data_IF_204672599410
#
_entry.id   IF_204672599410
#
_cell.length_a   1.000
_cell.length_b   1.000
_cell.length_c   1.000
_cell.angle_alpha   90.00
_cell.angle_beta   90.00
_cell.angle_gamma   90.00
#
_symmetry.space_group_name_H-M   'P 1'
#
loop_
_entity.id
_entity.type
_entity.pdbx_description
1 polymer ?
#
# COMPACT_ATOMS: atom_id res chain seq x y z
N UNK A 1 -48.18 38.68 -18.08
CA UNK A 1 -47.39 37.93 -17.74
C UNK A 1 -47.51 36.79 -16.52
N UNK A 2 -48.11 35.44 -16.98
CA UNK A 2 -48.56 34.82 -16.06
C UNK A 2 -47.90 34.66 -14.27
N UNK A 3 -48.46 34.66 -13.44
CA UNK A 3 -48.74 33.85 -12.15
C UNK A 3 -49.56 32.74 -12.02
N UNK A 4 -49.73 31.67 -11.66
CA UNK A 4 -50.54 30.45 -11.35
C UNK A 4 -49.73 29.50 -10.18
N UNK A 5 -50.73 29.58 -9.21
CA UNK A 5 -50.50 28.69 -7.97
C UNK A 5 -51.24 27.75 -8.28
N UNK A 6 -50.98 26.25 -7.60
CA UNK A 6 -51.85 25.22 -7.04
C UNK A 6 -51.48 24.79 -6.09
N UNK A 7 -52.10 24.53 -4.76
CA UNK A 7 -53.54 23.95 -3.98
C UNK A 7 -53.64 22.71 -4.36
N UNK A 8 -53.93 22.10 -2.57
CA UNK A 8 -53.67 20.81 -2.03
C UNK A 8 -55.97 20.53 -2.27
N UNK A 9 -55.86 19.22 -2.08
CA UNK A 9 -57.36 19.03 -2.42
C UNK A 9 -58.48 18.48 -1.23
N UNK A 10 -59.28 18.40 -2.21
CA UNK A 10 -60.19 16.89 -1.45
C UNK A 10 -60.84 15.53 -2.09
N UNK A 11 -61.08 14.59 -1.45
CA UNK A 11 -62.53 13.80 -1.24
C UNK A 11 -63.19 13.11 -2.49
N UNK A 12 -63.81 12.08 -2.00
CA UNK A 12 -65.07 11.41 -2.30
C UNK A 12 -64.82 9.78 -3.66
N UNK A 13 -65.11 8.62 -3.50
CA UNK A 13 -65.84 8.50 -3.40
C UNK A 13 -66.45 7.30 -2.76
N UNK A 14 -67.81 6.93 -1.89
CA UNK A 14 -67.83 5.74 -1.50
C UNK A 14 -68.95 4.62 -2.07
N UNK A 15 -69.22 3.33 -1.26
CA UNK A 15 -70.97 2.52 -1.74
C UNK A 15 -71.05 1.74 -3.06
N UNK A 16 -71.42 0.53 -2.90
CA UNK A 16 -72.56 -0.14 -1.94
C UNK A 16 -72.58 -1.42 -1.82
N UNK A 17 -73.16 -1.79 -0.34
CA UNK A 17 -73.78 -2.81 -0.61
C UNK A 17 -73.40 -4.39 -0.51
N UNK A 18 -74.28 -5.36 -0.01
CA UNK A 18 -74.69 -6.26 0.94
C UNK A 18 -74.84 -7.06 0.96
N UNK A 19 -74.73 -7.99 2.23
CA UNK A 19 -75.90 -8.62 2.67
C UNK A 19 -75.14 -10.05 3.94
N UNK A 20 -76.07 -10.13 5.21
CA UNK A 20 -76.03 -10.60 6.42
C UNK A 20 -76.92 -12.00 6.44
N UNK A 21 -75.60 -13.46 7.07
CA UNK A 21 -76.06 -14.38 7.65
C UNK A 21 -75.11 -14.77 8.27
N UNK A 22 -75.75 -14.85 9.66
CA UNK A 22 -75.10 -15.85 10.65
C UNK A 22 -75.22 -16.98 10.36
N UNK A 23 -74.31 -18.03 10.79
CA UNK A 23 -74.69 -19.23 11.04
C UNK A 23 -73.34 -20.19 11.97
N UNK A 24 -74.18 -21.08 12.65
CA UNK A 24 -73.28 -21.61 13.88
C UNK A 24 -72.17 -22.31 13.75
N UNK A 25 -71.36 -22.63 14.29
CA UNK A 25 -70.70 -23.60 14.71
C UNK A 25 -69.57 -24.68 14.51
N UNK A 26 -68.72 -25.05 14.59
CA UNK A 26 -67.71 -25.69 14.92
C UNK A 26 -66.11 -25.27 14.88
N UNK A 27 -65.44 -25.95 15.82
CA UNK A 27 -63.89 -25.93 15.94
C UNK A 27 -63.33 -26.18 15.59
N UNK A 28 -62.42 -26.13 14.53
CA UNK A 28 -61.52 -26.80 13.98
C UNK A 28 -60.02 -26.49 14.13
N UNK A 29 -59.31 -27.47 14.50
CA UNK A 29 -58.03 -27.52 14.93
C UNK A 29 -57.51 -27.63 13.68
N UNK A 30 -56.56 -25.98 14.12
CA UNK A 30 -55.45 -25.62 13.65
C UNK A 30 -54.15 -26.55 13.79
N UNK A 31 -53.57 -27.25 12.52
CA UNK A 31 -52.23 -28.13 12.81
C UNK A 31 -50.77 -26.89 13.52
N UNK A 32 -50.29 -27.31 14.48
CA UNK A 32 -49.07 -26.76 14.95
C UNK A 32 -48.04 -26.34 13.45
N UNK A 33 -47.80 -25.06 13.67
CA UNK A 33 -46.86 -24.96 12.31
C UNK A 33 -45.15 -26.00 12.74
N UNK A 34 -44.25 -26.37 11.73
CA UNK A 34 -43.30 -27.19 11.81
C UNK A 34 -42.03 -25.85 12.38
N UNK A 35 -41.30 -26.00 13.20
CA UNK A 35 -40.44 -25.41 13.71
C UNK A 35 -39.32 -25.03 12.13
N UNK A 36 -39.15 -23.97 11.79
CA UNK A 36 -38.21 -23.75 11.00
C UNK A 36 -36.75 -23.61 11.71
N UNK A 37 -36.37 -24.45 10.66
CA UNK A 37 -34.68 -24.42 10.73
C UNK A 37 -34.11 -23.22 10.96
N UNK A 38 -33.25 -22.86 12.55
CA UNK A 38 -32.69 -21.40 12.04
C UNK A 38 -31.33 -21.59 11.70
N UNK A 39 -31.31 -21.34 10.29
CA UNK A 39 -29.86 -20.79 9.31
C UNK A 39 -29.21 -20.49 10.73
N UNK A 40 -27.87 -20.69 11.03
CA UNK A 40 -26.85 -20.69 11.81
C UNK A 40 -26.33 -19.20 11.49
N UNK A 41 -26.35 -18.34 12.88
CA UNK A 41 -26.01 -16.78 12.63
C UNK A 41 -24.29 -16.85 11.77
N UNK A 42 -23.81 -16.27 11.04
CA UNK A 42 -22.36 -15.95 10.27
C UNK A 42 -21.58 -15.37 11.72
N UNK A 43 -20.92 -16.30 12.58
CA UNK A 43 -19.92 -16.04 12.91
C UNK A 43 -19.09 -14.98 12.42
N UNK A 44 -18.91 -13.91 12.88
CA UNK A 44 -17.94 -12.90 12.43
C UNK A 44 -16.22 -13.39 12.34
N UNK A 45 -15.96 -13.75 11.03
CA UNK A 45 -14.50 -14.26 10.98
C UNK A 45 -13.55 -13.66 12.12
N UNK A 46 -13.08 -14.72 12.86
CA UNK A 46 -11.85 -14.10 13.63
C UNK A 46 -10.88 -13.42 13.40
N UNK A 47 -10.33 -12.10 13.74
CA UNK A 47 -9.57 -11.43 13.01
C UNK A 47 -8.42 -12.10 13.44
N UNK A 48 -7.46 -13.13 12.21
CA UNK A 48 -5.86 -13.39 12.70
C UNK A 48 -5.38 -12.39 13.11
N UNK A 49 -4.44 -12.77 14.45
CA UNK A 49 -3.96 -11.81 14.84
C UNK A 49 -2.89 -12.02 13.99
N UNK A 50 -2.14 -10.93 13.67
CA UNK A 50 -0.96 -11.31 13.08
C UNK A 50 -0.07 -10.57 14.26
N UNK A 51 1.09 -11.71 13.80
CA UNK A 51 2.08 -12.25 15.00
C UNK A 51 3.46 -11.85 14.75
N UNK A 52 3.59 -10.93 13.29
CA UNK A 52 4.78 -10.72 12.68
C UNK A 52 4.95 -9.86 13.74
N UNK A 53 7.07 -9.69 13.99
CA UNK A 53 7.14 -8.74 14.81
C UNK A 53 7.48 -7.48 13.97
N UNK A 54 7.32 -6.12 14.22
CA UNK A 54 8.07 -4.95 13.57
C UNK A 54 8.88 -4.96 13.86
N UNK A 55 10.14 -4.88 13.10
CA UNK A 55 11.33 -5.05 12.45
C UNK A 55 11.79 -3.81 11.77
N UNK A 56 13.00 -3.22 12.09
CA UNK A 56 13.83 -2.07 11.21
C UNK A 56 14.93 -3.08 10.59
N UNK A 57 15.52 -2.77 9.67
CA UNK A 57 16.54 -3.47 8.70
C UNK A 57 17.49 -2.16 7.79
N UNK A 58 18.28 -2.41 8.21
CA UNK A 58 19.55 -1.23 7.63
C UNK A 58 20.75 -1.60 6.72
N UNK A 59 20.54 -1.00 5.19
CA UNK A 59 21.51 -1.16 4.19
C UNK A 59 22.68 -0.55 4.59
N UNK A 60 23.44 -0.65 4.67
CA UNK A 60 25.10 0.53 4.35
C UNK A 60 25.46 -0.23 3.27
N UNK A 61 26.29 0.82 2.56
CA UNK A 61 27.24 0.77 1.46
C UNK A 61 28.27 1.75 2.05
N UNK A 62 29.31 1.66 0.93
CA UNK A 62 30.22 2.82 1.04
C UNK A 62 29.50 4.18 0.46
N UNK A 63 28.54 3.93 -0.21
CA UNK A 63 27.86 5.05 -1.03
C UNK A 63 26.45 5.64 -0.15
N UNK A 64 25.64 5.14 0.78
CA UNK A 64 24.91 5.11 1.25
C UNK A 64 24.22 4.41 2.56
N UNK A 65 23.25 4.71 3.38
CA UNK A 65 22.84 4.23 4.68
C UNK A 65 21.10 4.17 4.53
N UNK A 66 20.26 2.66 4.09
CA UNK A 66 19.01 3.21 3.82
C UNK A 66 18.43 2.20 5.00
N UNK A 67 17.04 3.01 5.37
CA UNK A 67 16.47 2.03 6.42
C UNK A 67 15.03 1.97 5.86
N UNK A 68 14.78 0.56 6.28
CA UNK A 68 13.73 0.00 5.75
C UNK A 68 12.59 -0.54 7.07
N UNK A 69 11.55 -0.16 7.09
CA UNK A 69 10.45 -0.48 7.98
C UNK A 69 9.85 -1.83 8.05
N UNK A 70 9.46 -2.71 8.39
CA UNK A 70 8.41 -4.03 8.22
C UNK A 70 7.31 -3.76 8.13
N UNK A 71 6.90 -2.98 8.77
CA UNK A 71 5.54 -2.03 8.51
C UNK A 71 5.11 -1.79 7.73
N UNK A 72 4.32 -2.20 6.50
CA UNK A 72 4.31 -1.28 5.14
C UNK A 72 5.19 -1.73 4.54
N UNK A 73 6.46 -2.78 4.96
CA UNK A 73 7.70 -2.35 3.77
C UNK A 73 8.56 -1.13 3.50
N UNK A 74 8.31 0.21 4.06
CA UNK A 74 8.49 1.25 3.93
C UNK A 74 9.82 1.92 4.37
N UNK A 75 10.74 2.80 3.18
CA UNK A 75 11.80 3.70 3.27
C UNK A 75 11.94 4.54 4.49
N UNK A 76 12.01 4.32 5.65
CA UNK A 76 12.28 5.58 7.21
C UNK A 76 13.65 6.46 7.11
N UNK A 77 14.63 6.10 5.85
CA UNK A 77 15.62 6.66 6.44
C UNK A 77 16.28 6.18 4.91
N UNK A 78 17.14 7.05 4.79
CA UNK A 78 17.55 7.47 2.86
C UNK A 78 18.67 7.96 2.82
N UNK A 79 20.37 7.56 3.37
CA UNK A 79 21.30 8.82 3.87
C UNK A 79 22.32 8.53 2.69
N UNK A 80 22.61 9.60 1.71
CA UNK A 80 23.87 9.95 1.01
C UNK A 80 24.92 9.90 1.91
N UNK A 81 26.18 9.26 1.30
CA UNK A 81 27.20 9.89 2.10
C UNK A 81 28.08 10.20 1.49
N UNK A 82 28.50 9.91 0.24
CA UNK A 82 29.45 10.41 -0.95
C UNK A 82 28.86 10.95 -2.20
N UNK A 83 29.39 11.76 -2.81
CA UNK A 83 29.22 11.57 -3.93
C UNK A 83 30.19 11.13 -5.03
N UNK A 84 30.01 9.99 -6.20
CA UNK A 84 30.97 9.45 -6.73
C UNK A 84 30.82 9.22 -8.24
N UNK A 85 31.63 10.08 -8.42
CA UNK A 85 31.74 10.69 -10.24
C UNK A 85 32.74 10.39 -10.95
N UNK A 86 32.90 10.50 -11.97
CA UNK A 86 34.07 10.13 -12.82
C UNK A 86 35.23 11.25 -12.10
N UNK A 87 34.61 12.72 -12.31
CA UNK A 87 35.11 13.72 -12.07
C UNK A 87 35.73 14.21 -10.38
N UNK A 88 35.49 13.50 -9.70
CA UNK A 88 35.54 13.57 -8.20
C UNK A 88 34.90 12.93 -7.16
N UNK A 89 35.68 12.48 -6.06
CA UNK A 89 34.69 11.77 -5.35
C UNK A 89 34.52 12.59 -4.23
N UNK A 90 34.06 12.66 -3.14
CA UNK A 90 33.80 13.65 -1.88
C UNK A 90 32.53 12.91 -0.74
N UNK A 91 32.80 13.68 0.15
CA UNK A 91 31.23 13.61 1.08
C UNK A 91 30.24 14.15 0.95
N UNK A 92 29.47 14.22 1.49
CA UNK A 92 28.11 14.62 0.80
C UNK A 92 27.19 14.84 2.11
N UNK A 93 26.98 16.25 2.25
CA UNK A 93 26.34 16.96 3.35
C UNK A 93 25.20 17.39 3.02
N UNK A 94 24.12 17.62 3.87
CA UNK A 94 23.03 18.31 3.58
C UNK A 94 23.06 20.27 3.46
N UNK A 95 22.29 20.78 2.20
CA UNK A 95 22.46 21.80 1.74
C UNK A 95 23.08 22.79 3.46
N UNK A 96 22.41 23.10 4.60
CA UNK A 96 22.40 23.75 5.83
C UNK A 96 23.38 22.88 6.89
N UNK A 97 24.48 22.59 5.94
CA UNK A 97 25.64 21.88 6.95
C UNK A 97 26.57 23.38 6.78
N UNK A 98 27.39 23.32 7.66
CA UNK A 98 28.62 23.90 7.84
C UNK A 98 30.05 22.76 8.36
N UNK A 99 31.29 24.02 8.61
CA UNK A 99 32.64 23.05 9.47
C UNK A 99 32.33 22.83 10.31
N UNK A 100 31.41 23.44 11.28
CA UNK A 100 31.53 23.03 12.90
C UNK A 100 29.90 22.43 12.40
N UNK A 101 29.10 21.98 12.04
CA UNK A 101 28.10 21.22 11.50
C UNK A 101 27.61 20.46 10.48
N UNK A 102 28.12 19.42 10.39
CA UNK A 102 28.04 18.49 9.20
C UNK A 102 26.94 18.02 9.51
N UNK A 103 25.89 18.16 8.50
CA UNK A 103 24.51 17.52 8.68
C UNK A 103 24.09 16.57 7.79
N UNK A 104 24.06 15.12 7.73
CA UNK A 104 23.47 14.02 6.57
C UNK A 104 22.85 14.44 5.56
N UNK A 105 22.90 14.01 3.91
CA UNK A 105 22.51 14.10 3.20
C UNK A 105 21.18 12.99 3.25
N UNK A 106 20.16 13.38 4.37
CA UNK A 106 18.78 12.52 4.34
C UNK A 106 18.10 12.75 3.55
N UNK A 107 17.40 11.82 2.44
CA UNK A 107 16.69 12.24 1.79
C UNK A 107 15.23 11.86 2.29
N UNK A 108 14.99 11.52 3.40
CA UNK A 108 13.62 11.28 3.79
C UNK A 108 13.48 12.14 5.01
N UNK A 109 12.49 13.09 4.54
CA UNK A 109 12.00 14.32 6.04
C UNK A 109 11.59 13.95 7.04
N UNK A 110 11.99 14.21 8.27
CA UNK A 110 11.71 13.93 9.72
C UNK A 110 9.77 13.84 9.73
N UNK A 111 9.58 15.08 8.75
CA UNK A 111 7.89 15.80 9.02
C UNK A 111 7.00 14.73 7.83
N UNK A 112 7.52 14.25 7.38
CA UNK A 112 6.59 12.82 6.18
C UNK A 112 6.61 11.09 7.39
N UNK A 113 7.54 11.49 8.32
CA UNK A 113 7.65 10.26 9.30
C UNK A 113 6.58 10.42 10.42
N UNK A 114 6.66 11.78 10.57
CA UNK A 114 5.58 12.25 11.79
C UNK A 114 3.92 12.35 11.46
N UNK A 115 4.02 12.72 9.84
CA UNK A 115 2.42 12.73 9.52
C UNK A 115 1.84 11.31 10.32
N UNK A 116 0.52 11.67 9.76
CA UNK A 116 -0.37 10.21 9.75
C UNK A 116 -1.81 10.46 8.83
N UNK A 117 -1.68 9.16 8.02
CA UNK A 117 -0.49 8.36 7.80
C UNK A 117 0.73 8.56 7.24
N UNK A 118 1.99 8.08 7.06
CA UNK A 118 3.08 8.64 6.95
C UNK A 118 3.48 8.76 5.43
N UNK A 119 3.90 10.02 4.94
CA UNK A 119 4.28 10.01 3.78
C UNK A 119 5.72 9.76 3.18
N UNK A 120 5.64 8.54 3.44
CA UNK A 120 7.80 7.91 3.11
C UNK A 120 7.13 6.96 1.35
N UNK A 121 8.20 6.82 0.81
CA UNK A 121 8.62 6.36 -0.02
C UNK A 121 7.90 4.75 -0.37
N UNK A 122 7.44 3.91 -0.78
CA UNK A 122 6.89 2.79 -1.37
C UNK A 122 5.97 2.25 -0.78
N UNK A 123 5.12 3.07 -0.43
CA UNK A 123 3.26 2.85 0.05
C UNK A 123 2.90 2.78 -1.70
N UNK A 124 1.76 1.74 -1.03
CA UNK A 124 1.05 0.79 -2.41
C UNK A 124 -0.27 1.74 -2.25
N UNK A 125 -0.82 2.48 -3.42
CA UNK A 125 -2.24 2.64 -3.83
C UNK A 125 -3.18 1.91 -4.85
N UNK A 126 -4.14 1.50 -4.24
CA UNK A 126 -5.34 0.46 -5.09
C UNK A 126 -6.46 1.53 -4.78
N UNK A 127 -7.85 0.93 -5.90
CA UNK A 127 -8.33 1.07 -5.79
C UNK A 127 -9.66 0.91 -4.39
N UNK A 128 -9.01 0.11 -3.76
CA UNK A 128 -9.79 -0.51 -2.55
C UNK A 128 -8.54 -0.15 -1.54
N UNK A 129 -9.60 0.51 -0.40
CA UNK A 129 -8.91 1.18 0.88
C UNK A 129 -8.67 -0.14 1.46
N UNK A 130 -9.29 -0.94 1.65
CA UNK A 130 -9.14 -2.15 2.67
C UNK A 130 -7.91 -3.17 2.62
N UNK A 131 -7.20 -2.75 1.20
CA UNK A 131 -6.36 -3.44 0.30
C UNK A 131 -5.24 -2.47 1.24
N UNK A 132 -5.30 -1.02 0.85
CA UNK A 132 -4.39 -0.07 1.42
C UNK A 132 -4.17 -0.12 2.60
N UNK A 133 -5.00 -0.16 3.45
CA UNK A 133 -4.80 -0.33 5.15
C UNK A 133 -3.89 -1.13 4.89
N UNK A 134 -4.29 -2.87 4.95
CA UNK A 134 -3.23 -4.04 5.08
C UNK A 134 -1.82 -3.71 4.55
N UNK A 135 -1.57 -3.66 3.19
CA UNK A 135 -0.91 -3.68 2.85
C UNK A 135 0.56 -2.21 3.46
N UNK A 136 -0.11 -1.08 4.03
CA UNK A 136 0.66 0.16 4.29
C UNK A 136 0.72 -0.09 5.69
N UNK A 137 -0.29 -0.78 6.22
CA UNK A 137 -0.06 -0.89 7.95
C UNK A 137 -0.03 -2.19 8.73
N UNK A 138 0.64 -3.17 7.66
CA UNK A 138 1.04 -4.62 8.24
C UNK A 138 2.06 -4.53 8.69
N UNK A 139 3.03 -5.36 9.44
CA UNK A 139 4.19 -5.73 9.66
C UNK A 139 4.42 -6.93 8.13
N UNK A 140 5.54 -6.52 7.86
CA UNK A 140 6.18 -8.00 6.43
C UNK A 140 6.74 -8.88 7.37
N UNK A 141 7.28 -9.96 6.91
CA UNK A 141 8.33 -11.11 7.14
C UNK A 141 9.67 -10.44 6.10
N UNK A 142 10.04 -10.44 7.01
CA UNK A 142 11.70 -9.80 5.74
C UNK A 142 12.79 -11.26 5.53
N UNK A 143 13.01 -11.53 4.18
CA UNK A 143 13.90 -12.86 4.19
C UNK A 143 15.05 -12.83 5.02
N UNK A 144 15.83 -11.68 5.84
CA UNK A 144 16.93 -11.80 6.34
C UNK A 144 16.49 -11.51 8.43
N UNK A 145 17.32 -12.30 8.95
CA UNK A 145 17.32 -12.35 9.98
C UNK A 145 18.41 -10.53 10.91
N UNK A 146 19.15 -10.66 9.88
CA UNK A 146 19.85 -9.39 9.78
C UNK A 146 19.00 -8.01 10.41
N UNK A 147 19.94 -7.62 11.41
CA UNK A 147 19.38 -5.87 11.56
C UNK A 147 19.91 -4.99 10.51
N UNK A 148 21.24 -5.31 10.12
CA UNK A 148 22.10 -4.53 9.51
C UNK A 148 22.77 -4.98 8.56
N UNK A 149 22.58 -5.00 7.38
CA UNK A 149 23.58 -5.70 6.18
C UNK A 149 24.30 -4.57 5.72
N UNK A 150 25.75 -5.20 5.34
CA UNK A 150 26.90 -4.11 5.31
C UNK A 150 27.35 -4.91 3.68
N UNK A 151 27.04 -3.86 2.65
CA UNK A 151 27.63 -4.24 1.30
C UNK A 151 28.93 -3.24 1.22
N UNK A 152 30.20 -4.40 0.51
CA UNK A 152 30.96 -3.96 0.02
C UNK A 152 31.41 -3.41 -1.90
N UNK A 153 31.53 -2.95 -2.04
CA UNK A 153 32.16 -2.73 -3.30
C UNK A 153 31.94 -3.39 -4.14
N UNK A 154 31.10 -3.80 -5.25
CA UNK A 154 30.57 -4.59 -5.96
C UNK A 154 30.03 -5.62 -5.79
N UNK A 155 29.41 -6.01 -4.40
CA UNK A 155 28.61 -6.72 -3.79
C UNK A 155 27.04 -6.54 -3.94
N UNK A 156 26.23 -7.12 -4.62
CA UNK A 156 24.64 -7.22 -4.65
C UNK A 156 24.18 -7.95 -3.27
N UNK A 157 22.80 -6.86 -2.50
CA UNK A 157 22.26 -7.89 -1.78
C UNK A 157 20.66 -7.79 -2.48
N UNK A 158 19.80 -8.63 -2.37
CA UNK A 158 18.49 -8.69 -2.00
C UNK A 158 17.63 -8.92 -1.12
N UNK A 159 16.95 -8.23 -1.17
CA UNK A 159 15.82 -8.59 0.43
C UNK A 159 14.20 -8.61 0.20
N UNK A 160 13.66 -9.30 0.71
CA UNK A 160 12.26 -9.78 0.18
C UNK A 160 11.63 -9.36 1.59
N UNK A 161 10.45 -9.05 1.48
CA UNK A 161 9.53 -8.12 2.53
C UNK A 161 8.33 -9.24 1.44
N UNK A 162 7.76 -9.64 2.80
CA UNK A 162 6.67 -11.09 2.07
C UNK A 162 5.21 -10.62 3.42
N UNK A 163 3.97 -10.05 2.78
CA UNK A 163 2.73 -10.22 4.10
C UNK A 163 1.71 -11.53 3.02
N UNK A 164 1.16 -12.26 3.94
CA UNK A 164 0.11 -12.94 4.23
C UNK A 164 -1.27 -12.67 4.30
N UNK A 165 -2.10 -12.22 4.53
CA UNK A 165 -3.50 -12.05 5.02
C UNK A 165 -4.65 -12.75 5.13
N UNK A 166 -5.08 -12.97 6.10
CA UNK A 166 -6.26 -13.74 6.17
C UNK A 166 -7.52 -13.23 4.98
N UNK A 167 -7.48 -12.02 4.76
CA UNK A 167 -8.24 -11.76 3.58
C UNK A 167 -8.11 -12.17 2.36
N UNK A 168 -6.68 -13.23 2.44
CA UNK A 168 -6.28 -13.38 0.96
C UNK A 168 -5.44 -12.72 0.00
N UNK A 169 -5.08 -11.27 0.90
CA UNK A 169 -3.72 -10.09 0.15
C UNK A 169 -2.60 -10.87 0.52
N UNK A 170 -1.74 -10.67 -0.50
CA UNK A 170 -0.45 -11.69 -0.94
C UNK A 170 0.29 -10.59 -1.30
N UNK A 171 1.39 -9.76 -1.05
CA UNK A 171 2.02 -8.95 -0.92
C UNK A 171 3.23 -9.51 -1.28
N UNK A 172 4.48 -9.38 -1.93
CA UNK A 172 6.11 -8.96 -1.90
C UNK A 172 6.68 -7.98 -2.13
N UNK A 173 7.60 -7.59 -2.22
CA UNK A 173 8.32 -6.26 -2.20
C UNK A 173 9.72 -6.58 -1.99
N UNK A 174 10.04 -6.53 -3.37
CA UNK A 174 11.79 -6.97 -3.34
C UNK A 174 12.62 -6.02 -3.96
N UNK A 175 13.28 -5.81 -3.00
CA UNK A 175 14.70 -4.80 -3.01
C UNK A 175 15.74 -5.43 -3.10
N UNK A 176 16.77 -5.06 -4.62
CA UNK A 176 18.22 -5.23 -4.91
C UNK A 176 19.08 -4.11 -4.32
N UNK A 177 19.78 -3.95 -3.37
CA UNK A 177 21.00 -3.36 -3.01
C UNK A 177 22.18 -3.06 -3.98
N UNK A 178 22.75 -2.10 -4.11
CA UNK A 178 24.40 -2.78 -4.69
C UNK A 178 25.29 -1.70 -3.98
N UNK A 179 26.24 -2.22 -3.58
CA UNK A 179 27.77 -1.28 -2.77
C UNK A 179 28.27 -0.32 -3.35
N UNK A 180 27.95 -0.42 -4.77
CA UNK A 180 28.57 0.50 -5.46
C UNK A 180 27.72 1.45 -6.86
N UNK A 181 26.87 1.10 -6.64
CA UNK A 181 25.50 1.96 -7.28
C UNK A 181 24.14 2.84 -6.61
N UNK A 182 24.11 3.91 -6.70
CA UNK A 182 23.02 4.60 -5.64
C UNK A 182 21.73 3.71 -6.09
N UNK A 183 21.43 3.52 -7.60
CA UNK A 183 20.28 2.49 -8.22
C UNK A 183 19.98 1.37 -7.20
N UNK A 184 18.52 1.28 -6.35
CA UNK A 184 18.40 0.25 -6.19
C UNK A 184 17.28 -0.03 -6.90
N UNK A 185 17.09 -1.46 -6.83
CA UNK A 185 15.74 -2.11 -7.41
C UNK A 185 14.47 -2.36 -6.53
N UNK A 186 13.32 -1.94 -7.22
CA UNK A 186 12.09 -2.67 -6.36
C UNK A 186 11.33 -3.37 -7.48
N UNK A 187 11.40 -4.76 -6.93
CA UNK A 187 10.65 -5.43 -7.56
C UNK A 187 9.00 -5.36 -6.96
N UNK A 188 7.70 -5.25 -7.54
CA UNK A 188 6.38 -5.67 -6.19
C UNK A 188 5.49 -6.86 -7.50
N UNK A 189 4.77 -7.43 -6.09
CA UNK A 189 3.83 -8.61 -6.33
C UNK A 189 2.86 -8.49 -5.53
N UNK A 190 1.63 -8.36 -5.83
CA UNK A 190 0.33 -7.62 -5.08
C UNK A 190 -0.58 -8.51 -5.68
N UNK A 191 -1.46 -9.47 -4.30
CA UNK A 191 -2.53 -10.19 -5.31
C UNK A 191 -3.70 -10.15 -4.11
N UNK A 192 -4.69 -10.36 -4.66
CA UNK A 192 -6.16 -10.79 -3.77
C UNK A 192 -6.44 -12.05 -3.98
N UNK A 193 -6.56 -13.15 -3.42
CA UNK A 193 -7.04 -14.43 -3.40
C UNK A 193 -6.58 -14.84 -5.18
N UNK A 194 -5.53 -14.64 -5.11
CA UNK A 194 -4.45 -15.43 -6.39
C UNK A 194 -4.50 -14.77 -7.76
N UNK A 195 -5.31 -13.16 -7.12
CA UNK A 195 -5.37 -12.71 -8.92
C UNK A 195 -4.58 -11.52 -8.69
N UNK A 196 -4.11 -11.12 -9.49
CA UNK A 196 -3.23 -9.80 -9.49
C UNK A 196 -4.11 -8.64 -9.36
N UNK A 197 -3.96 -7.59 -8.26
CA UNK A 197 -4.57 -6.44 -8.24
C UNK A 197 -4.52 -5.65 -8.92
N UNK A 198 -5.99 -4.89 -9.51
CA UNK A 198 -5.59 -4.19 -11.26
C UNK A 198 -4.96 -2.58 -10.60
N UNK A 199 -4.69 -2.34 -11.21
CA UNK A 199 -3.90 -0.43 -11.39
C UNK A 199 -2.87 -0.20 -10.03
N UNK A 200 -2.39 -1.00 -9.15
CA UNK A 200 -1.82 -0.94 -8.15
C UNK A 200 -0.51 0.75 -8.66
N UNK A 201 -0.76 1.52 -7.80
CA UNK A 201 0.29 3.06 -7.82
C UNK A 201 1.30 2.91 -6.75
N UNK A 202 2.48 2.84 -7.69
CA UNK A 202 3.98 3.10 -5.90
C UNK A 202 3.69 3.96 -5.94
N UNK A 203 3.58 4.61 -4.63
CA UNK A 203 3.45 6.02 -4.05
C UNK A 203 5.04 6.48 -3.81
N UNK A 204 5.60 7.16 -4.54
CA UNK A 204 6.60 7.45 -3.96
C UNK A 204 6.72 9.08 -3.84
N UNK A 205 6.40 9.56 -2.15
CA UNK A 205 6.00 10.69 -1.79
C UNK A 205 7.17 11.92 -2.14
N UNK A 206 6.52 13.23 -1.65
CA UNK A 206 7.33 14.33 -1.63
C UNK A 206 8.09 14.52 -0.72
N UNK A 207 8.71 13.47 0.08
CA UNK A 207 9.77 13.23 0.64
C UNK A 207 11.19 12.44 0.34
N UNK A 208 11.30 12.96 -0.84
CA UNK A 208 12.39 12.51 -1.58
C UNK A 208 13.23 13.28 -1.99
N UNK A 209 14.27 13.69 -1.33
CA UNK A 209 15.02 14.85 -1.68
C UNK A 209 15.82 15.91 -0.17
N UNK A 210 16.72 16.33 -0.38
CA UNK A 210 17.73 17.32 0.02
C UNK A 210 16.21 18.35 0.74
N UNK A 211 15.88 17.94 2.54
CA UNK A 211 15.05 18.90 3.05
C UNK A 211 16.19 19.84 4.00
N UNK A 212 16.96 19.53 3.66
CA UNK A 212 18.10 21.06 4.52
C UNK A 212 18.07 22.54 4.00
N UNK A 213 17.10 22.67 2.98
CA UNK A 213 17.41 23.73 1.95
C UNK A 213 16.58 25.21 2.96
N UNK A 214 16.83 26.17 3.23
CA UNK A 214 16.76 26.89 3.32
C UNK A 214 16.06 28.26 2.81
N UNK A 215 15.69 28.04 1.22
CA UNK A 215 15.11 29.12 0.53
C UNK A 215 14.67 27.91 -0.52
N UNK A 216 12.78 27.67 -0.42
CA UNK A 216 12.20 27.15 -1.18
C UNK A 216 12.37 27.30 -2.56
N UNK A 217 12.30 26.66 -3.52
CA UNK A 217 12.44 26.63 -5.30
C UNK A 217 12.66 25.48 -5.82
N UNK A 218 12.05 24.06 -5.75
CA UNK A 218 12.15 23.24 -6.90
C UNK A 218 10.34 22.21 -6.69
N UNK A 219 9.86 22.48 -7.71
CA UNK A 219 8.66 21.76 -8.49
C UNK A 219 9.18 20.64 -9.20
N UNK A 220 9.37 19.15 -8.67
CA UNK A 220 9.68 18.09 -9.37
C UNK A 220 8.57 17.95 -10.46
N UNK A 221 8.94 18.77 -11.20
CA UNK A 221 8.67 18.02 -12.96
C UNK A 221 9.44 17.18 -13.78
N UNK A 222 8.75 15.95 -14.01
CA UNK A 222 9.57 15.13 -14.80
C UNK A 222 10.02 15.63 -16.11
N UNK A 223 10.69 16.21 -16.16
CA UNK A 223 11.57 16.20 -17.59
C UNK A 223 12.81 17.50 -16.92
N UNK A 224 13.93 17.07 -17.40
CA UNK A 224 15.13 18.00 -17.77
C UNK A 224 15.40 18.37 -16.42
N UNK A 225 16.73 18.54 -15.79
CA UNK A 225 17.75 19.21 -15.02
C UNK A 225 19.11 18.37 -15.04
N UNK A 226 19.97 19.02 -14.96
CA UNK A 226 21.45 18.21 -15.65
C UNK A 226 21.92 18.50 -13.92
N UNK A 227 22.80 17.57 -13.99
CA UNK A 227 24.16 17.06 -13.56
C UNK A 227 24.33 17.54 -11.84
N UNK A 228 23.37 17.51 -10.65
CA UNK A 228 23.87 16.98 -9.58
C UNK A 228 23.16 15.75 -8.68
N UNK A 229 23.80 15.31 -8.01
CA UNK A 229 23.39 13.70 -7.95
C UNK A 229 22.31 13.09 -7.50
N UNK A 230 21.49 12.34 -8.50
CA UNK A 230 20.22 12.04 -9.06
C UNK A 230 20.32 10.52 -8.32
N UNK A 231 19.43 10.26 -7.38
CA UNK A 231 19.42 8.88 -6.85
C UNK A 231 18.18 8.60 -7.70
N UNK A 232 18.98 7.39 -9.17
CA UNK A 232 17.39 6.77 -9.83
C UNK A 232 17.05 5.14 -9.21
N UNK A 233 15.99 5.26 -8.97
CA UNK A 233 14.97 4.12 -8.58
C UNK A 233 14.38 3.13 -9.73
N UNK A 234 14.84 2.26 -9.94
CA UNK A 234 14.87 1.24 -11.22
C UNK A 234 13.15 0.68 -10.57
N UNK A 235 11.91 0.95 -11.34
CA UNK A 235 10.57 0.20 -11.00
C UNK A 235 10.52 -0.94 -12.00
N UNK A 236 10.91 -1.91 -11.54
CA UNK A 236 10.65 -3.31 -12.81
C UNK A 236 9.41 -3.83 -12.71
N UNK A 237 8.36 -4.28 -13.18
CA UNK A 237 6.87 -4.15 -13.15
C UNK A 237 7.21 -5.73 -13.19
N UNK A 238 6.73 -7.09 -12.55
CA UNK A 238 6.80 -8.23 -12.76
C UNK A 238 5.83 -8.51 -14.02
N UNK A 239 5.96 -9.07 -15.06
CA UNK A 239 5.14 -9.43 -15.91
C UNK A 239 4.65 -10.92 -15.76
N UNK A 240 3.48 -11.36 -15.48
CA UNK A 240 2.72 -12.32 -15.38
C UNK A 240 2.96 -13.46 -16.71
N UNK A 241 3.82 -14.68 -16.96
CA UNK A 241 4.32 -15.60 -17.79
C UNK A 241 3.54 -16.74 -17.37
N UNK A 242 2.09 -16.57 -18.34
CA UNK A 242 1.30 -17.90 -18.72
C UNK A 242 1.40 -18.97 -19.41
N UNK A 243 2.56 -20.05 -18.92
CA UNK A 243 2.80 -20.97 -19.14
C UNK A 243 1.13 -22.06 -19.79
N UNK A 244 1.21 -21.59 -21.25
CA UNK A 244 0.00 -22.47 -21.80
C UNK A 244 0.42 -23.84 -22.01
N UNK A 245 0.89 -25.23 -21.51
CA UNK A 245 1.24 -26.62 -21.79
C UNK A 245 -0.34 -26.94 -22.79
N UNK A 246 -0.01 -26.67 -24.51
CA UNK A 246 -0.83 -27.77 -25.56
C UNK A 246 -0.08 -29.03 -25.05
N UNK A 247 -1.11 -29.91 -24.77
CA UNK A 247 -1.40 -31.29 -24.92
C UNK A 247 -1.28 -31.47 -26.39
N UNK A 248 -0.69 -31.84 -26.97
CA UNK A 248 -0.61 -32.29 -28.27
C UNK A 248 -1.07 -34.40 -27.94
N UNK A 249 -2.15 -33.91 -28.14
CA UNK A 249 -2.71 -35.62 -28.99
C UNK A 249 -2.62 -36.22 -30.22
N UNK A 250 -1.79 -37.31 -30.25
CA UNK A 250 -1.52 -37.67 -31.62
C UNK A 250 -2.23 -39.23 -31.42
N UNK A 251 -2.99 -39.37 -32.13
CA UNK A 251 -3.55 -41.01 -32.71
C UNK A 251 -2.52 -41.09 -33.55
#
# INVERSE_FOLDING_TARGET
>A
MVILFCTKPPAGDANTNANVASNANIAAATPTPAPVAQTPAVTPAATTLDTTPNRKITIKSPLYEVTLDSKGALATSWIILKNDSPKSQFPVYADGSNEADKKPMQLISPEALARSPQEVPFRLSTDDAAVNDIVNGRNYAISTAEETVTLAVGQEKQIEFTLTDASGVEVKKNFVFRGDSYIADLGISLKKGGESVPNPKLLIGASIGDHAINNHNFTISSQKLLHRSMVILSVTRATTHSFTTRTGNRH
#
